data_IF_514955491954
#
_entry.id   IF_514955491954
#
_cell.length_a   1.000
_cell.length_b   1.000
_cell.length_c   1.000
_cell.angle_alpha   90.00
_cell.angle_beta   90.00
_cell.angle_gamma   90.00
#
_symmetry.space_group_name_H-M   'P 1'
#
loop_
_entity.id
_entity.type
_entity.pdbx_description
1 polymer ?
#
# COMPACT_ATOMS: atom_id res chain seq x y z
N UNK A 1 5.28 -2.57 -6.41
CA UNK A 1 4.96 -2.41 -4.70
C UNK A 1 3.69 -1.29 -4.64
N UNK A 2 2.80 -1.10 -5.52
CA UNK A 2 1.65 -0.09 -5.46
C UNK A 2 0.83 -0.15 -4.73
N UNK A 3 0.38 -1.55 -4.70
CA UNK A 3 -0.75 -1.73 -3.81
C UNK A 3 -0.25 -2.90 -2.41
N UNK A 4 1.09 -3.24 -2.75
CA UNK A 4 1.65 -4.02 -1.29
C UNK A 4 2.08 -4.07 -0.04
N UNK A 5 1.77 -2.63 -0.04
CA UNK A 5 2.70 -2.01 1.38
C UNK A 5 1.22 -1.50 2.25
N UNK A 6 0.17 -1.03 1.45
CA UNK A 6 -0.67 -0.67 2.33
C UNK A 6 -1.62 -1.77 2.64
N UNK A 7 -1.60 -2.75 1.36
CA UNK A 7 -2.42 -4.49 2.27
C UNK A 7 -1.49 -5.06 3.37
N UNK A 8 0.13 -4.60 3.19
CA UNK A 8 0.70 -5.41 4.76
C UNK A 8 0.41 -4.87 5.97
N UNK A 9 0.10 -3.11 5.59
CA UNK A 9 -0.11 -2.32 6.54
C UNK A 9 -1.48 -2.39 7.03
N UNK A 10 -2.20 -2.57 6.63
CA UNK A 10 -3.77 -3.26 6.75
C UNK A 10 -3.64 -4.57 7.65
N UNK A 11 -2.72 -5.67 7.14
CA UNK A 11 -2.64 -6.97 7.86
C UNK A 11 -1.92 -6.90 8.89
N UNK A 12 -0.65 -6.34 9.08
CA UNK A 12 -0.29 -5.79 10.49
C UNK A 12 -1.28 -5.44 11.78
N UNK A 13 -1.83 -4.08 11.46
CA UNK A 13 -2.92 -3.28 11.95
C UNK A 13 -3.58 -4.22 12.41
N UNK A 14 -4.43 -4.82 11.44
CA UNK A 14 -5.47 -5.47 11.84
C UNK A 14 -5.45 -6.82 12.42
N UNK A 15 -4.59 -7.47 12.36
CA UNK A 15 -4.02 -8.87 13.16
C UNK A 15 -3.53 -8.65 14.52
N UNK A 16 -2.56 -7.14 14.52
CA UNK A 16 -2.43 -6.99 15.73
C UNK A 16 -3.35 -6.12 16.65
N UNK A 17 -4.42 -5.70 16.50
CA UNK A 17 -5.10 -4.80 17.27
C UNK A 17 -6.09 -6.15 18.08
N UNK A 18 -6.37 -7.19 16.68
CA UNK A 18 -7.26 -8.44 16.95
C UNK A 18 -6.48 -8.95 17.90
N UNK A 19 -5.05 -9.32 18.31
CA UNK A 19 -3.96 -9.64 19.17
C UNK A 19 -4.09 -9.03 20.80
N UNK A 20 -4.55 -7.75 20.39
CA UNK A 20 -4.46 -6.90 21.45
C UNK A 20 -5.76 -6.62 22.45
N UNK A 21 -6.98 -7.49 22.24
CA UNK A 21 -7.82 -8.14 22.39
C UNK A 21 -9.14 -7.02 21.82
N UNK A 22 -8.95 -6.29 20.69
CA UNK A 22 -9.78 -5.25 19.95
C UNK A 22 -10.71 -6.39 19.48
N UNK A 23 -12.31 -5.69 19.50
CA UNK A 23 -13.34 -6.20 18.70
C UNK A 23 -13.07 -6.38 17.11
N UNK A 24 -13.42 -7.21 16.54
CA UNK A 24 -13.65 -7.37 15.24
C UNK A 24 -13.51 -6.27 14.45
N UNK A 25 -14.92 -5.44 14.61
CA UNK A 25 -15.31 -4.19 14.02
C UNK A 25 -14.08 -3.33 14.37
N UNK A 26 -13.51 -2.88 15.67
CA UNK A 26 -12.49 -2.05 15.83
C UNK A 26 -10.98 -2.22 14.92
N UNK A 27 -10.74 -3.95 15.47
CA UNK A 27 -9.41 -4.11 14.69
C UNK A 27 -9.54 -3.94 12.83
N UNK A 28 -10.75 -4.19 12.22
CA UNK A 28 -11.10 -4.01 10.72
C UNK A 28 -10.49 -2.43 10.38
N UNK A 29 -11.41 -1.37 11.55
CA UNK A 29 -11.42 -0.30 11.24
C UNK A 29 -9.81 0.19 11.54
N UNK A 30 -9.03 -0.47 12.39
CA UNK A 30 -8.00 0.18 12.60
C UNK A 30 -7.05 -0.20 11.46
N UNK A 31 -7.20 -1.13 10.43
CA UNK A 31 -6.42 -1.83 9.60
C UNK A 31 -7.27 -0.78 8.32
N UNK A 32 -8.08 -0.26 8.39
CA UNK A 32 -8.30 0.75 7.25
C UNK A 32 -7.33 2.23 7.51
N UNK A 33 -7.27 2.37 8.60
CA UNK A 33 -6.49 3.50 9.08
C UNK A 33 -4.90 3.05 8.76
N UNK A 34 -4.55 1.87 8.87
CA UNK A 34 -3.06 2.08 8.92
C UNK A 34 -2.90 1.66 7.32
N UNK A 35 -3.59 1.01 6.15
CA UNK A 35 -3.87 1.05 5.00
C UNK A 35 -3.77 2.63 4.25
N UNK A 36 -4.55 3.62 4.89
CA UNK A 36 -4.58 4.95 4.45
C UNK A 36 -3.45 5.65 4.70
N UNK A 37 -2.74 5.50 5.87
CA UNK A 37 -1.51 6.02 5.99
C UNK A 37 -0.62 5.45 5.67
N UNK A 38 -0.56 4.24 4.65
CA UNK A 38 0.40 3.74 4.05
C UNK A 38 0.17 4.14 3.05
N UNK A 39 -1.00 4.67 2.20
CA UNK A 39 -1.48 5.18 1.15
C UNK A 39 -1.17 6.95 0.85
N UNK A 40 -1.04 7.50 2.19
CA UNK A 40 -1.01 8.97 1.78
C UNK A 40 0.38 8.88 1.47
N UNK A 41 1.63 8.32 1.91
CA UNK A 41 2.71 8.69 1.09
C UNK A 41 2.73 8.87 -0.58
N UNK A 42 1.98 7.67 -1.01
CA UNK A 42 1.57 7.51 -2.46
C UNK A 42 1.12 8.80 -3.27
N UNK A 43 0.59 9.39 -2.76
CA UNK A 43 -0.60 10.67 -3.40
C UNK A 43 0.34 11.57 -3.77
N UNK A 44 1.75 11.60 -3.45
CA UNK A 44 2.75 12.25 -3.72
C UNK A 44 2.91 12.18 -5.24
N UNK A 45 2.65 10.75 -6.05
CA UNK A 45 2.92 10.90 -7.78
C UNK A 45 1.99 11.64 -8.29
N UNK A 46 0.53 12.06 -7.67
CA UNK A 46 0.02 12.98 -8.35
C UNK A 46 0.37 14.46 -8.38
N UNK A 47 1.24 14.66 -7.48
CA UNK A 47 2.18 16.07 -7.14
C UNK A 47 3.23 16.21 -8.82
N UNK A 48 3.50 15.07 -8.67
CA UNK A 48 4.60 14.21 -10.19
C UNK A 48 4.05 14.62 -10.62
N UNK A 49 2.87 14.26 -11.26
CA UNK A 49 2.09 14.63 -12.25
C UNK A 49 2.20 15.99 -12.80
N UNK A 50 1.57 17.01 -12.18
CA UNK A 50 1.46 18.21 -12.13
C UNK A 50 3.27 18.85 -12.69
N UNK A 51 4.30 18.49 -11.93
CA UNK A 51 5.65 18.83 -11.52
C UNK A 51 5.95 18.49 -13.29
N UNK A 52 5.97 17.25 -13.60
CA UNK A 52 6.04 16.81 -15.05
C UNK A 52 5.51 17.61 -15.71
N UNK A 53 4.61 17.65 -16.13
CA UNK A 53 3.42 18.63 -16.99
C UNK A 53 4.08 19.87 -17.17
N UNK A 54 4.31 20.83 -15.87
CA UNK A 54 5.22 22.19 -16.09
C UNK A 54 6.83 21.55 -16.80
N UNK A 55 7.51 20.47 -16.13
CA UNK A 55 8.76 20.12 -17.22
C UNK A 55 8.44 20.09 -18.14
N UNK A 56 7.50 19.76 -18.72
CA UNK A 56 7.14 19.19 -20.10
C UNK A 56 7.13 20.29 -21.19
N UNK A 57 6.13 21.02 -20.56
CA UNK A 57 5.88 22.64 -20.69
C UNK A 57 7.14 23.07 -20.94
N UNK A 58 8.24 23.75 -20.29
CA UNK A 58 9.38 23.51 -20.27
C UNK A 58 10.37 22.70 -21.68
N UNK A 59 9.78 21.80 -22.35
CA UNK A 59 10.59 20.96 -22.71
C UNK A 59 11.57 19.70 -22.95
N UNK A 60 10.78 18.69 -21.65
CA UNK A 60 10.87 17.24 -21.40
C UNK A 60 10.32 16.37 -22.13
N UNK A 61 10.93 15.85 -22.82
CA UNK A 61 9.88 14.47 -23.62
C UNK A 61 9.00 13.91 -22.73
N UNK A 62 7.98 13.88 -23.90
CA UNK A 62 6.57 13.19 -22.95
C UNK A 62 7.39 11.63 -23.37
N UNK A 63 6.94 10.70 -22.05
CA UNK A 63 7.81 9.37 -21.57
C UNK A 63 7.66 8.63 -20.75
N UNK A 64 7.52 7.60 -19.99
CA UNK A 64 8.00 6.87 -19.33
C UNK A 64 9.32 7.16 -18.18
N UNK A 65 10.29 7.15 -18.90
CA UNK A 65 11.25 7.47 -17.89
C UNK A 65 11.50 8.85 -17.64
N UNK A 66 11.07 9.66 -18.63
CA UNK A 66 11.17 11.21 -18.36
C UNK A 66 10.18 11.31 -17.17
N UNK A 67 8.77 11.25 -17.11
CA UNK A 67 8.09 11.43 -15.96
C UNK A 67 9.04 10.47 -14.71
N UNK A 68 9.72 9.46 -14.71
CA UNK A 68 9.96 8.97 -13.54
C UNK A 68 11.00 9.71 -12.61
N UNK A 69 12.28 9.86 -13.71
CA UNK A 69 13.62 10.67 -13.62
C UNK A 69 12.51 11.98 -13.04
N UNK A 70 11.84 12.92 -13.47
CA UNK A 70 11.18 13.51 -11.96
C UNK A 70 10.70 13.85 -11.04
N UNK A 71 9.81 12.54 -11.22
CA UNK A 71 8.58 12.13 -9.90
C UNK A 71 10.04 11.85 -8.79
N UNK A 72 10.90 10.78 -8.70
CA UNK A 72 11.64 9.75 -8.02
C UNK A 72 12.90 10.95 -7.08
N UNK A 73 12.98 12.36 -8.04
CA UNK A 73 13.86 13.50 -7.59
C UNK A 73 12.80 13.76 -6.03
N UNK A 74 11.19 13.79 -6.15
CA UNK A 74 10.88 14.36 -4.92
C UNK A 74 10.23 13.52 -3.95
N UNK A 75 9.37 12.38 -4.92
CA UNK A 75 8.73 11.40 -4.31
C UNK A 75 9.45 10.40 -3.14
N UNK A 76 10.47 9.75 -3.75
CA UNK A 76 11.12 8.56 -2.78
C UNK A 76 12.36 9.94 -1.61
N UNK A 77 12.42 11.04 -1.87
CA UNK A 77 13.21 11.80 -1.31
C UNK A 77 12.50 12.64 0.23
N UNK A 78 11.17 12.75 0.03
CA UNK A 78 10.39 12.99 0.80
C UNK A 78 9.18 12.73 1.62
N UNK A 79 8.71 11.41 1.38
CA UNK A 79 7.20 11.25 1.73
C UNK A 79 7.81 9.36 2.29
N UNK A 80 9.03 9.01 1.93
CA UNK A 80 9.25 7.80 1.76
C UNK A 80 10.59 7.75 3.16
N UNK A 81 11.11 8.63 3.74
CA UNK A 81 12.03 8.54 4.73
C UNK A 81 11.14 8.03 6.30
N UNK A 82 11.68 7.27 7.27
CA UNK A 82 11.20 7.11 8.70
C UNK A 82 11.03 8.56 9.11
N UNK A 83 12.03 9.06 9.06
CA UNK A 83 11.38 10.54 10.57
C UNK A 83 10.08 11.40 9.55
N UNK A 84 10.27 11.27 8.36
CA UNK A 84 9.14 12.01 8.12
C UNK A 84 8.01 10.76 8.38
N UNK A 85 8.04 9.61 8.26
CA UNK A 85 6.62 8.75 8.52
C UNK A 85 6.80 8.55 10.29
N UNK A 86 7.49 9.18 10.95
CA UNK A 86 7.36 9.22 12.08
C UNK A 86 6.46 10.49 12.78
N UNK A 87 7.14 11.66 11.70
CA UNK A 87 6.23 13.26 12.56
C UNK A 87 4.81 13.11 11.45
N UNK A 88 4.50 12.15 10.85
CA UNK A 88 3.33 12.22 9.45
C UNK A 88 2.35 11.50 10.98
N UNK A 89 3.07 10.51 11.14
CA UNK A 89 2.18 9.87 12.62
C UNK A 89 1.71 10.71 13.88
N UNK A 90 2.71 11.72 14.18
CA UNK A 90 2.32 12.52 14.97
C UNK A 90 1.29 13.65 14.44
N UNK A 91 1.39 14.31 13.26
CA UNK A 91 0.78 15.05 12.91
C UNK A 91 -0.87 14.13 12.61
N UNK A 92 -0.87 13.06 11.78
CA UNK A 92 -2.38 12.44 11.88
C UNK A 92 -2.72 12.39 13.69
N UNK A 93 -1.94 11.94 14.48
CA UNK A 93 -2.60 11.88 15.99
C UNK A 93 -3.19 13.27 16.38
N UNK A 94 -2.16 14.05 15.84
CA UNK A 94 -2.93 15.40 16.50
C UNK A 94 -4.11 16.06 15.99
N UNK A 95 -3.72 15.87 14.60
CA UNK A 95 -5.22 15.88 13.62
C UNK A 95 -6.40 15.14 14.14
N UNK A 96 -6.39 13.89 14.29
CA UNK A 96 -7.15 13.15 15.31
C UNK A 96 -7.85 13.61 16.35
N UNK A 97 -6.72 14.16 17.38
CA UNK A 97 -7.55 14.89 18.77
C UNK A 97 -8.27 16.23 18.44
N UNK A 98 -7.87 17.17 17.79
CA UNK A 98 -7.87 18.32 17.07
C UNK A 98 -9.46 18.09 16.34
N UNK A 99 -9.73 17.16 15.99
CA UNK A 99 -11.12 16.42 15.32
C UNK A 99 -11.34 16.10 16.23
N UNK A 100 -11.42 15.41 17.38
CA UNK A 100 -12.55 15.13 18.35
C UNK A 100 -12.81 16.69 19.29
N UNK A 101 -11.73 17.27 19.50
CA UNK A 101 -12.06 18.43 20.54
C UNK A 101 -12.71 19.49 20.25
N UNK A 102 -13.39 19.38 18.80
CA UNK A 102 -14.57 19.95 18.27
C UNK A 102 -15.94 19.50 18.72
N UNK A 103 -15.98 18.43 19.63
CA UNK A 103 -17.12 17.81 20.47
C UNK A 103 -16.34 18.02 21.84
N UNK A 104 -15.51 18.35 22.43
CA UNK A 104 -15.29 18.44 23.99
C UNK A 104 -14.04 18.83 24.03
N UNK A 105 -14.29 19.55 26.01
CA UNK A 105 -12.38 19.89 25.43
C UNK A 105 -11.43 19.57 25.36
N UNK A 106 -10.58 20.71 24.85
CA UNK A 106 -8.84 19.90 25.02
C UNK A 106 -8.19 19.27 26.24
N UNK A 107 -7.96 18.34 25.65
CA UNK A 107 -7.19 17.11 26.87
C UNK A 107 -5.91 17.91 26.88
N UNK A 108 -5.07 17.80 28.43
CA UNK A 108 -3.71 18.05 27.64
C UNK A 108 -3.03 17.75 26.91
N UNK A 109 -3.53 16.02 27.48
CA UNK A 109 -2.66 14.90 25.74
C UNK A 109 -2.56 15.42 24.64
N UNK A 110 -3.92 16.42 24.53
CA UNK A 110 -4.03 16.33 23.06
C UNK A 110 -3.17 17.88 22.55
N UNK A 111 -2.63 18.53 23.46
CA UNK A 111 -1.90 20.01 23.64
C UNK A 111 0.01 19.37 23.49
N UNK A 112 -0.26 18.69 24.23
CA UNK A 112 1.46 17.69 24.28
C UNK A 112 1.49 17.36 23.01
N UNK A 113 0.57 16.43 22.15
CA UNK A 113 0.49 16.04 21.06
C UNK A 113 1.20 16.90 19.82
N UNK A 114 0.36 17.99 19.76
CA UNK A 114 -0.10 18.67 18.84
C UNK A 114 1.68 19.64 19.46
N UNK A 115 2.10 19.80 20.64
CA UNK A 115 3.03 20.68 20.43
C UNK A 115 4.96 19.66 20.04
N UNK A 116 4.56 18.23 20.25
CA UNK A 116 5.50 17.19 19.41
C UNK A 116 5.31 17.26 17.72
N UNK A 117 3.64 17.04 17.36
CA UNK A 117 3.90 17.18 16.52
C UNK A 117 4.13 18.14 15.64
N UNK A 118 4.45 19.47 15.86
CA UNK A 118 4.71 20.48 15.67
C UNK A 118 6.24 21.07 15.40
N UNK A 119 6.92 20.52 16.33
CA UNK A 119 8.43 20.44 16.64
C UNK A 119 9.07 19.60 15.76
N UNK A 120 8.47 18.44 15.69
CA UNK A 120 8.90 17.28 14.69
C UNK A 120 8.46 18.02 13.30
N UNK A 121 7.59 18.51 13.32
CA UNK A 121 7.14 18.79 12.01
C UNK A 121 8.15 20.00 11.56
N UNK A 122 8.54 21.11 12.40
CA UNK A 122 9.55 21.88 12.24
C UNK A 122 10.86 21.48 11.96
N UNK A 123 11.14 20.15 12.62
CA UNK A 123 12.72 19.98 12.77
C UNK A 123 12.69 19.44 10.90
N UNK A 124 11.57 18.82 10.39
CA UNK A 124 11.46 17.74 9.11
C UNK A 124 11.08 19.22 8.06
N UNK A 125 11.05 20.09 8.48
CA UNK A 125 11.00 21.16 7.39
C UNK A 125 12.34 21.81 7.33
N UNK A 126 13.26 22.15 8.51
CA UNK A 126 14.53 23.15 8.34
C UNK A 126 15.26 22.08 7.80
N UNK A 127 15.49 20.55 8.25
CA UNK A 127 16.01 19.60 7.46
C UNK A 127 16.23 19.21 5.93
N UNK A 128 15.10 19.28 5.31
CA UNK A 128 14.82 18.99 3.88
C UNK A 128 15.64 20.69 3.46
N UNK A 129 14.75 22.03 3.87
CA UNK A 129 15.52 23.14 3.34
C UNK A 129 16.50 23.23 3.25
N UNK A 130 17.37 22.20 4.42
CA UNK A 130 19.01 22.69 4.86
C UNK A 130 19.71 21.62 3.89
N UNK A 131 19.22 20.36 3.71
CA UNK A 131 19.92 19.69 2.71
C UNK A 131 19.36 19.43 1.16
N UNK A 132 18.39 19.42 1.12
CA UNK A 132 17.65 19.17 -0.04
C UNK A 132 17.15 20.35 -1.01
N UNK A 133 16.34 21.26 0.04
CA UNK A 133 16.02 22.39 -0.93
C UNK A 133 14.65 22.82 -0.06
N UNK A 134 14.15 24.08 -0.70
CA UNK A 134 13.18 24.85 -0.62
C UNK A 134 11.71 23.52 -1.02
N UNK A 135 11.75 23.17 -2.24
CA UNK A 135 10.88 22.65 -2.70
C UNK A 135 10.45 21.19 -1.73
N UNK A 136 11.40 20.73 -1.48
CA UNK A 136 11.69 19.76 -1.13
C UNK A 136 10.89 19.80 0.57
N UNK A 137 11.06 20.66 1.13
CA UNK A 137 10.75 21.53 2.71
C UNK A 137 8.94 21.49 2.21
N UNK A 138 8.67 22.12 0.92
CA UNK A 138 7.38 22.37 0.58
C UNK A 138 6.58 20.99 0.69
N UNK A 139 6.92 20.04 -0.18
CA UNK A 139 6.30 18.95 -0.53
C UNK A 139 6.13 18.13 0.81
N UNK A 140 7.18 18.43 1.91
CA UNK A 140 7.17 17.65 3.16
C UNK A 140 6.18 18.26 4.05
N UNK A 141 6.22 19.68 3.74
CA UNK A 141 5.05 20.45 4.48
C UNK A 141 3.58 19.97 4.25
N UNK A 142 3.31 19.94 3.38
CA UNK A 142 2.31 19.77 2.28
C UNK A 142 1.53 18.19 2.69
N UNK A 143 2.70 17.22 2.88
CA UNK A 143 2.27 15.90 3.20
C UNK A 143 2.08 15.46 4.44
N UNK A 144 3.20 16.00 5.22
CA UNK A 144 2.72 16.13 6.65
C UNK A 144 1.15 17.01 7.33
N UNK A 145 0.89 18.41 6.44
CA UNK A 145 -1.00 18.88 6.26
C UNK A 145 -1.75 17.96 5.74
N UNK A 146 -1.59 17.16 4.75
CA UNK A 146 -2.61 16.11 4.39
C UNK A 146 -2.58 14.99 5.63
N UNK A 147 -1.39 14.22 6.10
CA UNK A 147 -1.51 13.36 7.02
C UNK A 147 -2.52 13.87 8.92
N UNK A 148 -2.58 15.33 9.05
CA UNK A 148 -3.23 16.35 9.94
C UNK A 148 -4.92 15.93 9.42
N UNK A 149 -5.09 16.58 8.36
CA UNK A 149 -6.55 16.47 7.66
C UNK A 149 -6.99 15.22 7.70
N UNK A 150 -6.39 13.95 7.44
CA UNK A 150 -6.70 12.78 7.26
C UNK A 150 -7.16 11.76 8.70
N UNK A 151 -5.97 12.70 9.65
CA UNK A 151 -6.43 12.22 10.94
C UNK A 151 -7.73 12.49 11.65
N UNK A 152 -7.93 14.37 11.27
CA UNK A 152 -9.23 15.03 11.87
C UNK A 152 -10.59 14.38 10.73
N UNK A 153 -9.89 13.57 9.38
CA UNK A 153 -11.39 13.19 8.85
C UNK A 153 -11.71 12.09 9.53
N UNK A 154 -10.77 11.29 9.79
CA UNK A 154 -10.89 9.84 10.83
C UNK A 154 -11.37 10.28 11.94
N UNK A 155 -11.43 11.14 13.07
CA UNK A 155 -11.94 11.16 14.05
C UNK A 155 -13.20 11.50 13.88
N UNK A 156 -13.49 12.73 12.77
CA UNK A 156 -15.05 12.75 12.20
C UNK A 156 -16.03 11.14 12.15
N UNK A 157 -15.43 10.84 11.63
CA UNK A 157 -15.94 9.53 10.89
C UNK A 157 -15.93 8.25 12.03
N UNK A 158 -15.24 8.24 12.85
CA UNK A 158 -14.84 7.01 13.18
C UNK A 158 -15.02 7.08 15.51
N UNK A 159 -15.70 6.93 15.56
CA UNK A 159 -15.19 6.59 17.65
C UNK A 159 -13.89 6.18 17.96
N UNK A 160 -13.30 5.98 17.21
CA UNK A 160 -11.58 5.10 17.67
C UNK A 160 -11.09 5.80 18.51
N UNK A 161 -10.42 4.72 19.35
CA UNK A 161 -9.44 5.73 20.56
C UNK A 161 -8.35 6.55 19.92
N UNK A 162 -8.00 7.05 20.22
CA UNK A 162 -7.08 8.30 19.87
C UNK A 162 -5.63 7.54 19.67
N UNK A 163 -5.07 6.80 20.96
CA UNK A 163 -4.24 6.17 21.45
C UNK A 163 -3.89 5.16 19.99
N UNK A 164 -4.73 4.34 19.66
CA UNK A 164 -5.49 3.01 18.68
C UNK A 164 -5.01 2.98 17.45
N UNK A 165 -5.60 4.75 16.96
CA UNK A 165 -5.79 5.36 15.79
C UNK A 165 -4.27 5.55 15.34
N UNK A 166 -3.75 6.33 16.26
CA UNK A 166 -2.31 7.01 15.84
C UNK A 166 -1.16 6.13 15.78
N UNK A 167 -1.50 5.07 16.36
CA UNK A 167 -0.13 3.59 16.28
C UNK A 167 -0.75 3.24 15.04
N UNK A 168 -2.11 2.94 14.63
CA UNK A 168 -2.90 2.33 13.27
C UNK A 168 -1.62 2.65 12.33
N UNK A 169 -1.97 4.35 12.39
CA UNK A 169 -1.55 4.92 11.78
C UNK A 169 0.19 5.28 11.47
N UNK A 170 0.54 5.16 12.36
CA UNK A 170 2.71 4.83 12.62
C UNK A 170 2.70 3.60 11.76
N UNK A 171 1.89 2.24 11.94
CA UNK A 171 2.02 0.97 11.25
C UNK A 171 2.17 1.66 9.67
N UNK A 172 1.29 2.21 9.36
CA UNK A 172 1.48 2.09 7.76
C UNK A 172 2.20 3.21 7.58
N UNK A 173 2.44 4.35 8.01
CA UNK A 173 3.67 5.31 8.19
C UNK A 173 4.96 4.94 7.90
N UNK A 174 4.98 3.80 9.00
CA UNK A 174 6.59 3.43 9.20
C UNK A 174 6.93 1.98 8.53
N UNK A 175 5.94 1.27 8.07
CA UNK A 175 6.09 0.31 7.67
C UNK A 175 6.24 0.34 5.64
N UNK A 176 5.37 1.14 5.12
CA UNK A 176 5.79 2.22 3.95
C UNK A 176 7.22 2.16 3.17
N UNK A 177 8.18 2.61 3.75
CA UNK A 177 9.34 2.44 3.03
C UNK A 177 9.70 1.34 2.30
N UNK A 178 9.40 0.26 2.97
CA UNK A 178 10.07 -1.02 3.17
C UNK A 178 9.70 -1.99 1.40
N UNK A 179 8.27 -1.41 1.73
CA UNK A 179 7.94 -1.66 0.24
C UNK A 179 9.06 -1.50 -1.07
N UNK A 180 9.61 -0.31 -1.20
CA UNK A 180 10.38 0.25 -1.56
C UNK A 180 11.51 0.00 -1.84
N UNK A 181 11.93 -1.28 -1.06
CA UNK A 181 13.63 -1.44 -0.53
C UNK A 181 13.84 -2.83 -2.18
N UNK A 182 13.03 -2.84 -2.69
CA UNK A 182 12.84 -3.72 -3.75
C UNK A 182 12.89 -3.25 -5.24
N UNK A 183 12.24 -2.55 -5.20
CA UNK A 183 11.98 -1.21 -6.63
C UNK A 183 12.97 -0.32 -6.71
N UNK A 184 14.06 -0.23 -8.04
CA UNK A 184 15.02 0.65 -8.34
C UNK A 184 15.81 0.95 -7.56
N UNK A 185 15.93 2.38 -6.58
CA UNK A 185 16.88 2.85 -5.89
C UNK A 185 16.17 2.79 -4.59
N UNK A 186 16.78 2.35 -3.59
CA UNK A 186 15.84 2.27 -1.75
C UNK A 186 15.64 3.59 -1.64
N UNK A 187 15.10 3.87 -0.81
CA UNK A 187 14.54 5.10 -0.39
C UNK A 187 15.78 5.71 0.85
N UNK A 188 15.73 6.83 0.54
CA UNK A 188 16.48 7.24 2.03
C UNK A 188 16.20 7.47 3.23
N UNK A 189 16.31 6.18 3.80
CA UNK A 189 15.60 6.09 4.88
C UNK A 189 16.19 6.61 6.06
N UNK A 190 16.82 7.29 6.14
CA UNK A 190 17.14 8.52 7.39
C UNK A 190 17.16 10.17 6.74
N UNK A 191 16.65 9.89 5.34
CA UNK A 191 16.64 11.40 5.32
C UNK A 191 15.44 12.55 5.79
N UNK A 192 15.98 13.44 6.07
CA UNK A 192 17.31 14.90 5.43
C UNK A 192 18.07 14.87 6.94
N UNK A 193 18.45 13.69 7.47
CA UNK A 193 19.06 13.83 9.16
C UNK A 193 20.50 12.28 8.79
N UNK A 194 20.36 11.65 8.54
CA UNK A 194 21.26 10.80 8.45
C UNK A 194 21.89 10.20 6.74
N UNK A 195 22.95 9.52 6.77
CA UNK A 195 23.51 8.86 5.45
C UNK A 195 22.31 7.81 5.02
N UNK A 196 22.02 7.56 3.83
CA UNK A 196 21.14 6.60 3.55
C UNK A 196 21.85 5.00 3.95
N UNK A 197 20.83 4.19 4.78
CA UNK A 197 21.26 2.79 5.13
C UNK A 197 21.30 1.93 3.98
N UNK A 198 20.42 2.48 2.85
CA UNK A 198 20.83 0.97 1.69
C UNK A 198 21.24 2.28 0.64
N UNK A 199 22.24 1.53 0.16
CA UNK A 199 22.71 2.63 -1.25
C UNK A 199 22.08 1.84 -2.71
N UNK A 200 21.72 -0.28 -2.48
CA UNK A 200 21.45 -0.59 -3.44
C UNK A 200 20.10 -1.21 -3.06
N UNK A 201 19.46 -1.29 -4.25
CA UNK A 201 18.14 -2.04 -3.86
C UNK A 201 18.41 -3.28 -3.21
N UNK A 202 17.37 -4.57 -2.55
CA UNK A 202 17.51 -5.53 -2.01
C UNK A 202 17.17 -6.32 -3.50
N UNK A 203 18.12 -7.51 -3.52
CA UNK A 203 18.08 -8.70 -4.97
C UNK A 203 18.00 -9.80 -4.20
N UNK A 204 16.69 -10.35 -5.00
CA UNK A 204 16.33 -11.59 -4.49
C UNK A 204 16.67 -12.83 -4.82
N UNK A 205 17.40 -12.68 -6.48
CA UNK A 205 18.08 -13.54 -7.50
C UNK A 205 19.20 -12.28 -8.25
N UNK A 206 19.80 -12.79 -8.62
CA UNK A 206 21.14 -12.75 -9.61
C UNK A 206 20.59 -12.86 -11.01
N UNK A 207 19.57 -13.23 -11.62
CA UNK A 207 18.24 -13.46 -12.85
C UNK A 207 17.39 -12.24 -12.68
N UNK A 208 17.84 -11.05 -13.49
CA UNK A 208 16.78 -10.03 -13.60
C UNK A 208 15.39 -10.47 -13.40
N UNK A 209 14.76 -11.68 -14.25
CA UNK A 209 13.40 -11.76 -14.44
C UNK A 209 13.19 -13.06 -13.40
N UNK A 210 13.87 -13.50 -12.58
CA UNK A 210 13.45 -14.42 -11.83
C UNK A 210 13.63 -13.46 -10.45
N UNK A 211 14.33 -12.43 -10.37
CA UNK A 211 14.59 -11.62 -9.15
C UNK A 211 12.93 -10.26 -9.39
N UNK A 212 12.38 -9.84 -10.34
CA UNK A 212 11.07 -9.28 -10.58
C UNK A 212 9.82 -10.35 -10.37
N UNK A 213 10.14 -11.63 -10.18
CA UNK A 213 9.21 -12.77 -10.21
C UNK A 213 9.01 -13.19 -8.80
N UNK A 214 10.59 -13.10 -8.18
CA UNK A 214 10.35 -12.85 -6.58
C UNK A 214 9.87 -11.53 -5.94
N UNK A 215 9.73 -10.60 -6.41
CA UNK A 215 9.44 -8.86 -5.89
C UNK A 215 7.82 -9.27 -6.18
N UNK A 216 7.03 -10.02 -7.58
CA UNK A 216 5.76 -9.89 -7.85
C UNK A 216 5.08 -11.02 -6.49
N UNK A 217 5.89 -12.03 -6.06
CA UNK A 217 5.54 -13.11 -4.59
C UNK A 217 5.18 -12.47 -3.96
N UNK A 218 6.53 -11.63 -3.30
CA UNK A 218 6.63 -10.92 -1.97
C UNK A 218 5.23 -9.88 -1.89
N UNK A 219 4.97 -9.45 -3.19
CA UNK A 219 3.94 -8.25 -3.21
C UNK A 219 2.71 -8.59 -3.23
N UNK A 220 2.12 -9.71 -4.01
CA UNK A 220 1.17 -11.24 -4.06
C UNK A 220 1.14 -11.49 -2.35
N UNK A 221 1.90 -12.11 -1.73
CA UNK A 221 2.05 -12.44 -0.51
C UNK A 221 1.45 -11.31 0.15
N UNK A 222 1.76 -10.31 0.23
CA UNK A 222 1.33 -9.01 1.37
C UNK A 222 0.27 -9.08 1.47
N UNK A 223 -0.38 -8.85 0.06
CA UNK A 223 -2.21 -8.75 -0.39
C UNK A 223 -2.90 -9.88 0.10
N UNK A 224 -2.50 -11.17 -0.17
CA UNK A 224 -2.74 -12.19 0.58
C UNK A 224 -3.39 -11.91 1.90
N UNK A 225 -2.02 -11.64 2.83
CA UNK A 225 -1.76 -11.37 3.99
C UNK A 225 -2.98 -10.51 4.51
N UNK A 226 -3.50 -9.02 3.86
CA UNK A 226 -4.69 -8.40 3.99
C UNK A 226 -5.91 -8.91 3.99
N UNK A 227 -5.83 -9.79 2.56
CA UNK A 227 -6.99 -10.66 2.32
C UNK A 227 -7.25 -11.68 3.41
N UNK A 228 -6.40 -12.62 4.38
CA UNK A 228 -6.84 -13.08 5.15
C UNK A 228 -6.98 -12.94 6.49
N UNK A 229 -6.65 -11.60 6.73
CA UNK A 229 -7.30 -10.97 7.76
C UNK A 229 -7.95 -10.55 7.82
N UNK A 230 -8.54 -9.57 6.84
CA UNK A 230 -10.11 -9.15 6.21
C UNK A 230 -11.18 -10.41 6.78
N UNK A 231 -10.64 -11.60 6.08
CA UNK A 231 -11.74 -12.50 6.03
C UNK A 231 -12.05 -13.26 7.59
N UNK A 232 -10.79 -12.98 8.51
CA UNK A 232 -10.71 -13.41 9.55
C UNK A 232 -11.43 -12.83 10.55
N UNK A 233 -11.38 -10.89 10.35
CA UNK A 233 -11.98 -9.86 11.01
C UNK A 233 -13.46 -9.92 10.52
N UNK A 234 -13.91 -10.31 9.39
CA UNK A 234 -15.11 -9.81 8.71
C UNK A 234 -16.03 -11.28 8.76
N UNK A 235 -15.84 -11.84 8.91
CA UNK A 235 -16.68 -13.26 9.51
C UNK A 235 -16.84 -13.84 10.31
N UNK A 236 -17.90 -13.99 10.89
CA UNK A 236 -18.69 -14.54 12.09
C UNK A 236 -18.38 -15.60 12.55
N UNK A 237 -17.27 -15.71 13.58
CA UNK A 237 -16.62 -17.11 13.94
C UNK A 237 -14.85 -17.06 13.44
N UNK A 238 -14.52 -16.24 12.46
CA UNK A 238 -12.79 -16.36 11.98
C UNK A 238 -12.44 -17.27 11.61
N UNK A 239 -13.50 -17.68 10.28
CA UNK A 239 -13.05 -18.78 9.76
C UNK A 239 -12.55 -19.00 8.60
N UNK A 240 -11.08 -19.76 8.31
CA UNK A 240 -10.45 -19.83 6.92
C UNK A 240 -11.21 -20.42 6.19
N UNK A 241 -12.29 -21.32 6.52
CA UNK A 241 -12.85 -22.27 5.56
C UNK A 241 -13.62 -20.65 4.82
N UNK A 242 -13.86 -19.84 5.28
CA UNK A 242 -14.32 -18.91 4.34
C UNK A 242 -13.66 -18.32 3.27
N UNK A 243 -12.19 -18.62 3.48
CA UNK A 243 -10.80 -18.18 2.30
C UNK A 243 -11.25 -19.48 1.47
N UNK A 244 -10.75 -20.66 1.78
CA UNK A 244 -10.93 -21.60 0.55
C UNK A 244 -12.05 -21.85 0.28
N UNK A 245 -13.20 -21.42 0.53
CA UNK A 245 -14.34 -21.78 -0.50
C UNK A 245 -14.69 -20.80 -1.04
N UNK A 246 -14.03 -19.64 -0.91
CA UNK A 246 -14.30 -18.68 -2.15
C UNK A 246 -13.42 -18.43 -2.96
N UNK A 247 -12.33 -19.49 -3.16
CA UNK A 247 -11.74 -20.24 -4.17
C UNK A 247 -12.58 -20.72 -5.27
N UNK A 248 -12.57 -19.92 -6.48
CA UNK A 248 -13.49 -20.33 -7.94
C UNK A 248 -12.38 -21.26 -8.68
N UNK A 249 -12.62 -22.38 -9.49
CA UNK A 249 -12.09 -23.00 -10.13
C UNK A 249 -11.54 -22.08 -11.22
N UNK A 250 -12.56 -21.30 -11.80
CA UNK A 250 -12.04 -20.65 -12.89
C UNK A 250 -10.65 -19.40 -12.50
N UNK A 251 -10.17 -19.39 -11.60
CA UNK A 251 -8.80 -18.55 -11.53
C UNK A 251 -7.95 -20.03 -11.69
N UNK A 252 -8.25 -20.54 -11.95
CA UNK A 252 -7.38 -21.56 -12.93
C UNK A 252 -7.02 -21.24 -14.19
N UNK A 253 -7.94 -20.28 -14.90
CA UNK A 253 -7.55 -19.34 -15.97
C UNK A 253 -5.91 -18.87 -15.98
N UNK A 254 -5.75 -18.15 -15.17
CA UNK A 254 -4.51 -17.30 -14.92
C UNK A 254 -3.37 -18.14 -15.80
N UNK A 255 -3.64 -19.58 -15.90
CA UNK A 255 -1.92 -20.30 -16.29
C UNK A 255 -2.08 -20.68 -18.00
N UNK A 256 -3.48 -19.51 -18.14
CA UNK A 256 -3.04 -18.99 -19.82
C UNK A 256 -2.20 -17.71 -20.43
N UNK A 257 -1.71 -17.33 -18.95
CA UNK A 257 -0.36 -16.35 -18.95
C UNK A 257 0.74 -17.20 -19.13
N UNK A 258 0.77 -18.14 -18.75
CA UNK A 258 2.18 -19.06 -19.17
C UNK A 258 3.12 -19.16 -20.21
N UNK A 259 2.49 -19.41 -21.73
CA UNK A 259 2.80 -18.68 -23.26
C UNK A 259 3.88 -17.87 -22.80
N UNK A 260 2.81 -16.31 -22.37
CA UNK A 260 3.93 -14.99 -22.27
C UNK A 260 5.30 -15.20 -21.99
N UNK A 261 5.73 -16.43 -21.48
CA UNK A 261 7.39 -16.42 -20.71
C UNK A 261 7.96 -17.10 -22.24
N UNK A 262 7.60 -17.03 -23.70
CA UNK A 262 8.11 -17.49 -24.76
C UNK A 262 7.90 -16.52 -25.62
N UNK A 263 6.70 -15.36 -25.48
CA UNK A 263 6.39 -14.49 -26.44
C UNK A 263 6.49 -13.13 -26.19
N UNK A 264 6.66 -12.50 -24.51
CA UNK A 264 7.31 -11.77 -24.47
C UNK A 264 8.65 -11.32 -24.11
N UNK A 265 9.24 -10.23 -24.25
CA UNK A 265 10.60 -9.99 -23.62
C UNK A 265 10.26 -10.14 -22.22
N UNK A 266 11.66 -10.79 -22.01
CA UNK A 266 12.05 -11.45 -20.49
C UNK A 266 12.04 -9.97 -20.00
N UNK A 267 11.06 -9.64 -18.57
CA UNK A 267 10.69 -8.89 -17.59
C UNK A 267 11.72 -8.54 -16.97
N UNK A 268 12.15 -7.54 -16.88
CA UNK A 268 13.02 -6.94 -15.62
C UNK A 268 12.06 -5.89 -14.88
N UNK A 269 13.10 -5.20 -13.49
CA UNK A 269 12.90 -4.11 -12.76
C UNK A 269 12.44 -2.79 -13.87
N UNK A 270 13.39 -2.88 -14.95
CA UNK A 270 13.23 -1.92 -15.88
C UNK A 270 11.78 -1.45 -16.51
N UNK A 271 11.24 -2.99 -17.13
CA UNK A 271 10.09 -2.95 -17.57
C UNK A 271 9.34 -3.60 -16.94
N UNK A 272 9.37 -3.12 -15.80
CA UNK A 272 8.11 -3.74 -14.90
C UNK A 272 6.99 -4.24 -14.93
N UNK A 273 6.73 -2.73 -15.40
CA UNK A 273 5.68 -2.29 -16.62
C UNK A 273 4.81 -3.34 -17.31
N UNK A 274 5.39 -3.71 -18.26
CA UNK A 274 5.40 -4.54 -19.17
C UNK A 274 4.30 -6.02 -18.79
N UNK A 275 5.44 -6.30 -17.89
CA UNK A 275 4.69 -7.61 -16.52
C UNK A 275 3.37 -7.10 -15.92
N UNK A 276 3.48 -5.84 -15.34
CA UNK A 276 2.53 -5.60 -14.90
C UNK A 276 0.86 -5.12 -15.54
N UNK A 277 1.03 -4.43 -16.41
CA UNK A 277 -0.11 -4.05 -17.69
C UNK A 277 -0.48 -5.31 -18.17
N UNK A 278 -0.24 -6.64 -17.89
CA UNK A 278 -0.24 -8.12 -18.91
C UNK A 278 -1.20 -9.01 -17.97
N UNK A 279 -0.15 -9.08 -16.96
CA UNK A 279 -0.96 -10.13 -15.58
C UNK A 279 -1.57 -9.42 -14.87
N UNK A 280 -2.18 -8.42 -14.91
CA UNK A 280 -2.86 -7.55 -13.40
C UNK A 280 -4.37 -7.62 -14.25
N UNK A 281 -4.69 -6.90 -15.58
CA UNK A 281 -5.86 -7.00 -16.52
C UNK A 281 -6.50 -8.52 -16.29
N UNK A 282 -5.40 -9.38 -16.98
CA UNK A 282 -5.76 -10.82 -16.92
C UNK A 282 -6.68 -11.39 -15.55
N UNK A 283 -5.95 -10.99 -14.18
CA UNK A 283 -6.47 -11.42 -13.40
C UNK A 283 -7.67 -10.84 -13.04
N UNK A 284 -7.78 -9.31 -13.06
CA UNK A 284 -9.06 -8.65 -13.08
C UNK A 284 -10.11 -8.92 -13.82
N UNK A 285 -10.05 -9.52 -14.79
CA UNK A 285 -10.58 -9.84 -16.14
C UNK A 285 -11.22 -11.48 -15.83
N UNK A 286 -10.52 -11.93 -15.01
CA UNK A 286 -10.96 -13.46 -14.44
C UNK A 286 -11.82 -13.15 -12.91
N UNK A 287 -11.62 -12.24 -12.20
CA UNK A 287 -12.46 -12.04 -10.91
C UNK A 287 -13.69 -11.21 -11.35
N UNK A 288 -13.72 -10.41 -12.50
CA UNK A 288 -15.35 -9.93 -13.10
C UNK A 288 -15.86 -10.92 -13.45
N UNK A 289 -15.08 -11.74 -14.46
CA UNK A 289 -16.06 -12.77 -14.63
C UNK A 289 -16.64 -13.49 -13.83
N UNK A 290 -16.15 -13.94 -12.22
CA UNK A 290 -16.48 -14.33 -11.47
C UNK A 290 -17.73 -14.01 -10.53
N UNK A 291 -17.34 -12.46 -10.45
CA UNK A 291 -17.75 -11.49 -9.77
C UNK A 291 -18.98 -11.35 -10.87
N UNK A 292 -19.66 -11.39 -11.95
CA UNK A 292 -20.61 -11.64 -12.64
C UNK A 292 -21.51 -12.48 -12.50
N UNK A 293 -21.17 -14.21 -12.85
CA UNK A 293 -21.82 -15.30 -12.52
C UNK A 293 -22.28 -15.28 -11.17
N UNK A 294 -21.54 -15.04 -10.13
CA UNK A 294 -21.41 -14.92 -8.37
C UNK A 294 -22.88 -14.41 -8.40
N UNK A 295 -23.29 -12.94 -9.03
CA UNK A 295 -24.32 -12.25 -9.23
C UNK A 295 -25.73 -12.73 -10.14
N UNK A 296 -25.49 -13.08 -10.71
CA UNK A 296 -26.07 -13.47 -11.89
C UNK A 296 -27.17 -14.97 -11.69
N UNK A 297 -26.81 -15.78 -10.64
CA UNK A 297 -27.92 -16.62 -9.87
C UNK A 297 -27.30 -17.82 -10.46
N UNK A 298 -26.25 -18.39 -11.17
CA UNK A 298 -25.38 -19.15 -10.95
C UNK A 298 -24.55 -20.01 -9.93
N UNK A 299 -24.97 -19.36 -9.12
CA UNK A 299 -24.50 -19.59 -7.80
C UNK A 299 -25.07 -21.25 -7.58
N UNK A 300 -24.21 -22.10 -7.69
CA UNK A 300 -24.06 -23.64 -7.35
C UNK A 300 -24.54 -23.18 -5.69
N UNK A 301 -25.63 -23.03 -5.26
CA UNK A 301 -26.28 -23.63 -4.18
C UNK A 301 -24.93 -24.27 -2.75
N UNK A 302 -24.24 -23.68 -2.11
CA UNK A 302 -22.81 -24.18 -1.65
C UNK A 302 -23.19 -25.10 -0.41
N UNK A 303 -23.33 -26.26 -0.42
CA UNK A 303 -24.45 -26.81 0.75
C UNK A 303 -24.54 -26.74 2.06
N UNK A 304 -23.75 -25.09 2.43
CA UNK A 304 -23.22 -24.71 3.43
C UNK A 304 -24.46 -23.15 3.54
N UNK A 305 -25.09 -23.00 2.99
CA UNK A 305 -26.03 -22.17 3.19
C UNK A 305 -25.59 -20.41 3.68
N UNK A 306 -23.99 -20.18 3.58
CA UNK A 306 -23.77 -19.11 4.11
C UNK A 306 -24.01 -18.30 2.71
N UNK A 307 -24.19 -16.77 2.70
CA UNK A 307 -24.73 -15.96 1.42
C UNK A 307 -23.45 -15.58 1.49
N UNK A 308 -22.80 -15.72 0.13
CA UNK A 308 -21.48 -15.02 -0.09
C UNK A 308 -21.29 -14.01 -0.26
N UNK A 309 -21.06 -12.54 0.20
CA UNK A 309 -20.57 -11.77 -1.05
C UNK A 309 -19.84 -11.74 -2.00
N UNK A 310 -20.26 -11.50 -2.99
CA UNK A 310 -19.75 -11.82 -3.94
C UNK A 310 -18.50 -10.98 -4.82
N UNK A 311 -18.26 -9.68 -4.19
CA UNK A 311 -17.30 -8.93 -3.90
C UNK A 311 -15.78 -9.47 -3.47
N UNK A 312 -16.26 -10.38 -2.38
CA UNK A 312 -15.27 -11.22 -1.53
C UNK A 312 -14.49 -12.22 -2.03
N UNK A 313 -15.63 -13.04 -2.95
CA UNK A 313 -15.26 -13.75 -3.78
C UNK A 313 -14.47 -13.56 -4.93
N UNK A 314 -15.06 -12.26 -5.89
CA UNK A 314 -14.47 -12.18 -6.95
C UNK A 314 -12.75 -11.50 -6.71
N UNK A 315 -12.72 -10.59 -5.39
CA UNK A 315 -11.44 -10.46 -5.04
C UNK A 315 -10.44 -11.55 -4.68
N UNK A 316 -10.90 -13.18 -3.85
CA UNK A 316 -9.56 -13.96 -3.70
C UNK A 316 -9.91 -14.43 -5.34
N UNK A 317 -10.79 -14.36 -6.11
CA UNK A 317 -10.60 -15.19 -7.63
C UNK A 317 -9.77 -14.41 -8.24
N UNK A 318 -9.41 -13.22 -8.53
CA UNK A 318 -8.70 -12.33 -9.16
C UNK A 318 -6.88 -12.44 -8.61
N UNK A 319 -7.03 -12.69 -7.03
CA UNK A 319 -5.77 -13.25 -6.87
C UNK A 319 -5.20 -14.27 -6.93
N UNK A 320 -5.85 -15.03 -6.95
CA UNK A 320 -6.05 -16.77 -7.15
C UNK A 320 -5.21 -16.40 -8.70
N UNK A 321 -6.41 -16.31 -9.03
CA UNK A 321 -5.79 -15.74 -10.94
C UNK A 321 -4.43 -15.24 -11.13
N UNK A 322 -4.39 -14.48 -10.40
CA UNK A 322 -2.69 -13.42 -10.14
C UNK A 322 -1.72 -14.22 -9.93
N UNK A 323 -1.82 -15.53 -8.88
CA UNK A 323 -0.84 -16.37 -8.31
C UNK A 323 -0.48 -17.33 -9.48
N UNK A 324 -1.59 -17.71 -9.54
CA UNK A 324 -1.49 -19.20 -10.86
C UNK A 324 -0.66 -18.62 -12.19
N UNK A 325 -0.90 -17.21 -12.67
CA UNK A 325 -0.58 -16.81 -13.76
C UNK A 325 1.21 -16.08 -13.50
N UNK A 326 1.81 -15.99 -12.52
CA UNK A 326 2.55 -16.02 -12.38
C UNK A 326 3.47 -17.10 -11.90
N UNK A 327 2.81 -17.86 -10.97
CA UNK A 327 3.29 -19.13 -10.82
C UNK A 327 3.16 -19.94 -12.19
N UNK A 328 2.51 -19.93 -13.14
CA UNK A 328 2.40 -20.74 -14.71
C UNK A 328 3.71 -19.63 -15.63
N UNK A 329 3.52 -18.59 -15.63
CA UNK A 329 5.37 -18.03 -16.16
C UNK A 329 6.44 -18.76 -15.66
N UNK A 330 6.53 -18.27 -14.18
CA UNK A 330 7.62 -19.12 -13.68
C UNK A 330 7.71 -20.37 -13.88
N UNK A 331 7.15 -21.74 -13.80
CA UNK A 331 7.72 -22.76 -14.16
C UNK A 331 7.94 -22.45 -15.98
N UNK A 332 6.89 -21.91 -16.73
CA UNK A 332 7.06 -22.09 -17.67
C UNK A 332 8.59 -21.35 -18.21
N UNK A 333 9.13 -20.22 -17.90
CA UNK A 333 10.83 -19.63 -17.91
C UNK A 333 11.33 -20.64 -17.19
N UNK A 334 11.58 -21.10 -15.93
CA UNK A 334 12.60 -22.07 -15.37
C UNK A 334 12.68 -23.02 -16.33
N UNK A 335 11.51 -23.47 -17.09
CA UNK A 335 12.21 -25.03 -17.96
C UNK A 335 12.96 -24.75 -19.36
N UNK A 336 13.28 -23.85 -19.92
CA UNK A 336 14.10 -23.04 -20.60
C UNK A 336 15.64 -22.52 -20.02
#
# INVERSE_FOLDING_TARGET
MFVGHECLAFALAGWGARRAGRDARTALALAGVAALAALLPDLDVAYAVATYAAAVAGGVPLGWEAFWGVANRVHRVVTHPLPVGAAATLAFGAGHLVGRARRSDPSPSAVVTAAVALLAGLAILWGFRSTVGLSAAVVAAAFLLVAAVAGAAVARRTPLPPTATMLAAGVGFLTHPFGDVFLASPPPLLSPFGPPLLTERVVLSVDPTLNLLGILFVEVAAVWAAVAVYAQLASPGGSQTALRDAVDPRAGLGLVYAPAAFVLPRPTIADAHVLGFTIVPLALLVGGWIWLSARGGDAVRSSAGLDRDPRFVAVVGALTALTVAAAGYLVAYAAV
#
